data_IF_830175340227
#
_entry.id   IF_830175340227
#
_cell.length_a   1.000
_cell.length_b   1.000
_cell.length_c   1.000
_cell.angle_alpha   90.00
_cell.angle_beta   90.00
_cell.angle_gamma   90.00
#
_symmetry.space_group_name_H-M   'P 1'
#
loop_
_entity.id
_entity.type
_entity.pdbx_description
1 polymer ?
#
# COMPACT_ATOMS: atom_id res chain seq x y z
N UNK A 1 21.64 25.41 -1.61
CA UNK A 1 20.76 26.04 -0.99
C UNK A 1 19.34 25.45 -0.39
N UNK A 2 18.52 25.24 0.53
CA UNK A 2 17.47 24.87 0.73
C UNK A 2 16.48 26.42 1.25
N UNK A 3 15.34 26.08 0.25
CA UNK A 3 14.78 27.41 0.44
C UNK A 3 13.10 26.64 1.35
N UNK A 4 12.22 27.47 1.69
CA UNK A 4 10.81 27.28 2.36
C UNK A 4 9.93 27.04 1.57
N UNK A 5 9.78 25.80 1.00
CA UNK A 5 8.40 25.01 -0.08
C UNK A 5 6.78 25.43 0.90
N UNK A 6 6.01 26.00 0.62
CA UNK A 6 4.35 26.42 1.14
C UNK A 6 3.66 25.14 0.56
N UNK A 7 3.30 24.38 1.20
CA UNK A 7 2.04 23.33 0.43
C UNK A 7 2.03 23.02 2.02
N UNK A 8 0.54 22.32 1.64
CA UNK A 8 -0.19 21.47 2.74
C UNK A 8 0.17 20.07 2.88
N UNK A 9 0.17 19.50 1.80
CA UNK A 9 0.91 18.09 1.33
C UNK A 9 2.32 17.84 0.95
N UNK A 10 2.98 17.19 1.58
CA UNK A 10 4.08 16.83 0.68
C UNK A 10 4.41 15.28 0.59
N UNK A 11 4.48 14.33 -0.32
CA UNK A 11 4.09 13.12 -1.11
C UNK A 11 5.61 13.08 -1.59
N UNK A 12 6.57 12.06 -0.63
CA UNK A 12 7.77 11.91 -1.29
C UNK A 12 8.29 10.55 -1.75
N UNK A 13 7.28 9.85 -2.17
CA UNK A 13 7.33 8.92 -2.42
C UNK A 13 6.52 7.58 -1.66
N UNK A 14 5.90 7.40 -1.49
CA UNK A 14 5.05 6.41 -0.66
C UNK A 14 4.22 5.12 -1.94
N UNK A 15 4.30 3.95 -0.95
CA UNK A 15 3.63 2.92 -2.35
C UNK A 15 2.39 3.01 -2.87
N UNK A 16 2.09 2.81 -3.00
CA UNK A 16 -0.20 2.67 -4.11
C UNK A 16 -0.49 1.65 -3.68
N UNK A 17 -1.25 1.19 -3.01
CA UNK A 17 -1.95 0.07 -2.71
C UNK A 17 -3.28 -0.17 -2.88
N UNK A 18 -4.32 -1.31 -3.06
CA UNK A 18 -5.10 -1.07 -2.93
C UNK A 18 -5.67 -1.80 -1.35
N UNK A 19 -6.43 -1.28 -0.23
CA UNK A 19 -6.91 -1.41 0.82
C UNK A 19 -8.59 -2.30 0.45
N UNK A 20 -8.35 -4.05 0.42
CA UNK A 20 -9.81 -4.16 0.65
C UNK A 20 -10.08 -4.92 2.22
N UNK A 21 -11.19 -4.62 2.06
CA UNK A 21 -12.32 -4.67 3.65
C UNK A 21 -13.00 -5.68 3.66
N UNK A 22 -14.00 -6.07 4.57
CA UNK A 22 -15.14 -6.51 4.73
C UNK A 22 -16.43 -5.33 4.41
N UNK A 23 -17.57 -5.30 3.84
CA UNK A 23 -18.21 -4.53 3.91
C UNK A 23 -19.58 -4.93 3.82
N UNK A 24 -20.20 -4.42 4.39
CA UNK A 24 -21.91 -4.71 4.38
C UNK A 24 -23.30 -4.91 3.45
N UNK A 25 -22.51 -3.53 2.20
CA UNK A 25 -23.40 -3.03 1.54
C UNK A 25 -22.92 -4.44 0.26
N UNK A 26 -21.50 -4.50 0.03
CA UNK A 26 -21.07 -4.88 -1.15
C UNK A 26 -20.32 -6.31 -1.29
N UNK A 27 -20.27 -6.71 -0.05
CA UNK A 27 -19.62 -8.07 0.41
C UNK A 27 -17.69 -7.37 1.16
N UNK A 28 -17.26 -7.14 -0.36
CA UNK A 28 -16.36 -6.78 -0.11
C UNK A 28 -15.65 -5.24 -0.53
N UNK A 29 -15.29 -4.04 0.16
CA UNK A 29 -15.28 -3.21 -0.26
C UNK A 29 -13.62 -2.65 -0.63
N UNK A 30 -13.35 -1.99 -1.45
CA UNK A 30 -11.69 -1.52 -2.19
C UNK A 30 -11.84 -0.07 -2.08
N UNK A 31 -10.40 0.17 -1.92
CA UNK A 31 -10.06 1.90 -2.02
C UNK A 31 -8.41 1.62 -2.13
N UNK A 32 -7.63 2.59 -3.12
CA UNK A 32 -6.74 2.98 -3.18
C UNK A 32 -6.07 4.09 -2.16
N UNK A 33 -4.80 3.27 -1.33
CA UNK A 33 -4.20 4.42 -0.25
C UNK A 33 -2.64 4.47 -0.98
N UNK A 34 -2.38 5.44 -0.40
CA UNK A 34 -0.75 5.39 -0.41
C UNK A 34 0.05 5.78 0.95
N UNK A 35 -0.87 5.70 2.02
CA UNK A 35 -0.46 6.58 3.20
C UNK A 35 0.02 5.36 4.07
N UNK A 36 0.77 4.74 4.12
CA UNK A 36 1.66 3.61 4.95
C UNK A 36 2.93 3.51 5.38
N UNK A 37 3.50 2.68 6.72
CA UNK A 37 4.66 2.42 7.30
C UNK A 37 4.42 1.13 7.54
N UNK A 38 5.90 0.28 7.64
CA UNK A 38 5.68 -1.29 8.28
C UNK A 38 6.60 -1.17 9.22
N UNK A 39 6.83 -1.69 10.02
CA UNK A 39 7.82 -2.08 11.31
C UNK A 39 8.28 -3.78 11.45
N UNK A 40 8.62 -4.44 11.41
CA UNK A 40 8.23 -6.08 11.85
C UNK A 40 6.86 -6.72 11.55
N UNK A 41 6.61 -6.44 12.59
CA UNK A 41 4.90 -7.26 12.31
C UNK A 41 3.65 -6.26 12.46
N UNK A 42 3.81 -4.91 12.37
CA UNK A 42 3.24 -4.02 12.19
C UNK A 42 3.33 -3.27 11.08
N UNK A 43 2.33 -2.95 10.97
CA UNK A 43 1.74 -1.51 9.14
C UNK A 43 0.62 -0.59 10.28
N UNK A 44 1.21 0.86 9.80
CA UNK A 44 0.15 1.78 9.93
C UNK A 44 -0.32 2.16 8.63
N UNK A 45 -1.81 2.49 8.56
CA UNK A 45 -2.31 2.50 7.65
C UNK A 45 -2.99 4.34 7.73
N UNK A 46 -2.84 5.47 6.87
CA UNK A 46 -3.51 6.52 7.08
C UNK A 46 -4.48 6.32 6.01
N UNK A 47 -5.73 6.38 6.74
CA UNK A 47 -7.16 6.85 5.56
C UNK A 47 -7.75 8.63 5.90
N UNK A 48 -8.59 9.43 5.12
CA UNK A 48 -9.18 10.06 5.53
C UNK A 48 -10.32 9.37 6.63
N UNK A 49 -10.84 10.38 7.30
CA UNK A 49 -11.67 9.87 8.55
C UNK A 49 -13.03 10.01 8.00
N UNK A 50 -13.41 10.81 6.94
CA UNK A 50 -14.76 10.64 6.15
C UNK A 50 -14.82 9.47 4.90
N UNK A 51 -14.34 8.44 5.00
CA UNK A 51 -14.46 7.89 3.96
C UNK A 51 -15.18 6.71 4.62
N UNK A 52 -15.60 5.77 3.38
CA UNK A 52 -16.49 4.60 3.70
C UNK A 52 -15.53 3.59 4.42
N UNK A 53 -14.43 3.54 3.64
CA UNK A 53 -13.01 2.76 3.81
C UNK A 53 -13.08 2.81 5.14
N UNK A 54 -12.64 4.12 6.02
CA UNK A 54 -12.33 4.65 7.55
C UNK A 54 -13.48 3.50 7.88
N UNK A 55 -14.68 3.59 7.58
CA UNK A 55 -15.91 3.20 8.92
C UNK A 55 -15.97 1.83 8.60
N UNK A 56 -15.62 1.52 7.43
CA UNK A 56 -15.84 -0.05 7.85
C UNK A 56 -14.75 -1.13 7.95
N UNK A 57 -13.49 -0.57 7.96
CA UNK A 57 -12.40 -0.86 8.45
C UNK A 57 -12.27 -1.03 10.12
N UNK A 58 -12.62 0.56 10.48
CA UNK A 58 -12.88 0.44 12.23
C UNK A 58 -13.95 -0.64 12.78
N UNK A 59 -14.78 -0.79 11.73
CA UNK A 59 -16.17 -1.70 11.96
C UNK A 59 -15.80 -3.36 12.01
N UNK A 60 -14.84 -3.92 11.18
CA UNK A 60 -14.61 -4.63 10.92
C UNK A 60 -13.33 -5.39 11.48
N UNK A 61 -12.47 -4.48 12.30
CA UNK A 61 -11.04 -4.53 12.62
C UNK A 61 -10.11 -5.54 12.03
N UNK A 62 -10.46 -5.38 10.44
CA UNK A 62 -9.40 -6.21 9.57
C UNK A 62 -9.47 -5.30 8.43
N UNK A 63 -8.36 -5.66 7.72
CA UNK A 63 -8.51 -5.27 6.48
C UNK A 63 -7.43 -6.21 5.52
N UNK A 64 -6.77 -5.77 4.46
CA UNK A 64 -5.84 -6.63 3.31
C UNK A 64 -4.85 -4.76 2.83
N UNK A 65 -3.92 -4.86 3.00
CA UNK A 65 -3.34 -4.21 1.41
C UNK A 65 -2.55 -4.86 0.58
N UNK A 66 -2.90 -4.50 -0.49
CA UNK A 66 -2.55 -5.10 -1.68
C UNK A 66 -1.74 -4.23 -2.60
N UNK A 67 -0.70 -5.20 -3.05
CA UNK A 67 0.25 -4.32 -3.70
C UNK A 67 -0.01 -4.75 -5.21
N UNK A 68 0.20 -3.41 -6.74
CA UNK A 68 -0.03 -4.02 -7.50
C UNK A 68 1.06 -3.31 -8.45
N UNK A 69 1.57 -3.90 -9.38
CA UNK A 69 2.25 -3.18 -10.57
C UNK A 69 1.93 -2.04 -11.37
N UNK A 70 2.26 -2.00 -12.60
CA UNK A 70 1.75 -0.69 -13.45
C UNK A 70 1.09 -0.68 -14.38
N UNK A 71 0.63 -1.65 -14.24
CA UNK A 71 -0.73 -2.73 -15.25
C UNK A 71 -2.11 -2.25 -14.66
N UNK A 72 -1.76 -1.74 -13.12
CA UNK A 72 -3.02 -1.52 -12.33
C UNK A 72 -3.33 -0.11 -12.35
N UNK A 73 -2.51 0.33 -12.92
CA UNK A 73 -2.87 2.33 -12.66
C UNK A 73 -4.58 2.70 -12.71
N UNK A 74 -5.69 1.81 -14.01
CA UNK A 74 -6.79 2.06 -14.02
C UNK A 74 -7.81 1.50 -12.68
N UNK A 75 -7.20 0.34 -12.35
CA UNK A 75 -7.55 0.23 -10.93
C UNK A 75 -7.04 0.98 -9.74
N UNK A 76 -6.21 1.40 -9.42
CA UNK A 76 -5.78 2.66 -8.58
C UNK A 76 -6.81 3.86 -8.76
N UNK A 77 -6.71 4.18 -9.58
CA UNK A 77 -7.52 5.50 -10.02
C UNK A 77 -9.23 5.11 -10.22
N UNK A 78 -9.56 4.38 -10.19
CA UNK A 78 -10.68 3.67 -10.38
C UNK A 78 -11.23 3.68 -8.91
N UNK A 79 -10.58 2.87 -7.95
CA UNK A 79 -10.67 2.66 -6.19
C UNK A 79 -10.67 3.73 -5.70
N UNK A 80 -9.53 4.45 -5.84
CA UNK A 80 -9.30 6.24 -5.30
C UNK A 80 -10.52 7.53 -5.75
N UNK A 81 -10.79 7.36 -6.35
CA UNK A 81 -12.12 8.04 -7.55
C UNK A 81 -13.22 8.07 -7.49
N UNK A 82 -13.52 7.27 -7.33
CA UNK A 82 -14.95 7.13 -7.44
C UNK A 82 -15.55 6.76 -6.07
N UNK A 83 -16.58 6.88 -5.47
CA UNK A 83 -17.17 6.89 -4.66
C UNK A 83 -18.48 6.29 -4.20
N UNK A 84 -18.55 4.72 -3.34
CA UNK A 84 -19.92 3.95 -3.23
C UNK A 84 -19.47 2.89 -4.65
N UNK A 85 -21.23 2.24 -4.54
CA UNK A 85 -20.89 1.02 -5.68
C UNK A 85 -19.86 -0.66 -5.33
N UNK A 86 -20.15 -1.21 -6.21
CA UNK A 86 -19.61 -2.68 -6.07
C UNK A 86 -18.35 -2.31 -7.05
N UNK A 87 -17.35 -1.55 -6.47
CA UNK A 87 -15.68 -1.53 -7.46
C UNK A 87 -15.25 -2.99 -7.70
N UNK A 88 -15.62 -3.61 -6.92
CA UNK A 88 -14.56 -5.37 -6.94
C UNK A 88 -15.56 -5.79 -8.61
N UNK A 89 -16.74 -5.59 -8.60
CA UNK A 89 -17.46 -5.96 -9.77
C UNK A 89 -17.44 -5.02 -10.99
N UNK A 90 -17.51 -3.60 -10.76
CA UNK A 90 -17.04 -2.92 -11.89
C UNK A 90 -15.66 -3.22 -12.31
N UNK A 91 -14.64 -3.67 -11.84
CA UNK A 91 -12.94 -3.47 -12.14
C UNK A 91 -13.36 -5.10 -12.76
N UNK A 92 -13.24 -6.00 -12.27
CA UNK A 92 -13.55 -7.36 -12.38
C UNK A 92 -12.40 -7.93 -11.64
N UNK A 93 -11.98 -7.28 -10.71
CA UNK A 93 -10.81 -7.81 -9.80
C UNK A 93 -11.21 -9.12 -9.16
N UNK A 94 -10.65 -10.24 -8.92
CA UNK A 94 -11.31 -11.36 -8.14
C UNK A 94 -10.65 -10.80 -6.75
N UNK A 95 -11.53 -11.63 -6.02
CA UNK A 95 -10.87 -11.38 -4.53
C UNK A 95 -11.41 -13.08 -3.75
N UNK A 96 -10.06 -13.59 -3.15
CA UNK A 96 -10.19 -14.46 -2.28
C UNK A 96 -10.62 -13.77 -0.37
N UNK A 97 -10.53 -14.96 0.02
CA UNK A 97 -10.97 -15.02 1.55
C UNK A 97 -9.80 -15.41 2.37
N UNK A 98 -8.95 -14.77 3.01
CA UNK A 98 -7.83 -15.44 3.85
C UNK A 98 -8.37 -15.27 5.53
N UNK A 99 -8.98 -16.33 5.94
CA UNK A 99 -8.98 -16.60 7.49
C UNK A 99 -10.03 -14.71 7.97
N UNK A 100 -11.27 -14.89 6.87
CA UNK A 100 -12.42 -13.61 7.06
C UNK A 100 -12.05 -12.97 6.74
N UNK A 101 -10.63 -12.33 6.14
CA UNK A 101 -10.03 -11.13 5.77
C UNK A 101 -10.12 -11.49 3.78
N UNK A 102 -11.12 -10.39 3.06
CA UNK A 102 -10.71 -10.26 1.57
C UNK A 102 -9.36 -9.77 1.05
N UNK A 103 -8.71 -10.42 0.12
CA UNK A 103 -7.65 -10.36 -0.39
C UNK A 103 -7.82 -10.30 -2.33
N UNK A 104 -7.12 -9.67 -2.68
CA UNK A 104 -7.19 -10.00 -4.33
C UNK A 104 -6.22 -10.46 -4.99
N UNK A 105 -6.61 -11.52 -5.58
CA UNK A 105 -6.35 -12.40 -6.51
C UNK A 105 -4.71 -12.02 -7.39
N UNK A 106 -4.87 -11.19 -7.60
CA UNK A 106 -3.78 -10.68 -8.55
C UNK A 106 -2.96 -9.41 -8.42
N UNK A 107 -2.87 -9.64 -6.93
CA UNK A 107 -1.79 -8.73 -6.04
C UNK A 107 -0.20 -9.67 -6.61
N UNK A 108 0.36 -8.67 -6.60
CA UNK A 108 1.96 -8.98 -6.25
C UNK A 108 2.40 -9.36 -5.10
N UNK A 109 1.90 -8.94 -4.16
CA UNK A 109 2.19 -9.21 -2.63
C UNK A 109 0.81 -8.23 -1.63
N UNK A 110 0.41 -9.28 -0.53
CA UNK A 110 -1.08 -8.45 0.24
C UNK A 110 0.04 -8.81 1.89
N UNK A 111 -0.50 -7.84 2.80
CA UNK A 111 0.16 -7.70 3.97
C UNK A 111 -1.73 -7.58 4.19
N UNK A 112 -2.23 -9.27 5.20
CA UNK A 112 -3.42 -9.68 6.12
C UNK A 112 -3.52 -9.32 7.11
N UNK A 113 -4.02 -8.41 7.62
CA UNK A 113 -4.21 -6.95 8.72
C UNK A 113 -5.11 -7.01 9.83
N UNK A 114 -4.61 -7.19 10.90
CA UNK A 114 -5.65 -7.12 12.26
C UNK A 114 -5.47 -5.32 12.41
N UNK A 115 -6.83 -5.08 13.32
CA UNK A 115 -6.30 -3.72 13.66
C UNK A 115 -6.53 -3.86 14.75
N UNK A 116 -5.43 -3.32 15.92
CA UNK A 116 -4.92 -3.13 17.12
C UNK A 116 -5.53 -2.04 17.47
N UNK A 117 -5.82 -0.86 16.68
CA UNK A 117 -6.17 0.65 17.23
C UNK A 117 -6.14 1.26 16.17
N UNK A 118 -7.40 2.21 16.34
CA UNK A 118 -7.85 2.94 15.43
C UNK A 118 -7.71 4.53 16.32
N UNK A 119 -7.32 5.39 15.32
CA UNK A 119 -6.77 6.78 16.48
C UNK A 119 -7.21 7.73 15.35
N UNK A 120 -8.27 9.24 15.92
CA UNK A 120 -8.24 9.63 14.80
C UNK A 120 -7.91 11.22 15.33
N UNK A 121 -7.58 12.24 14.13
CA UNK A 121 -6.90 13.29 14.73
C UNK A 121 -7.56 14.62 14.25
N UNK A 122 -8.92 14.32 13.76
CA UNK A 122 -9.85 14.59 13.16
C UNK A 122 -10.06 14.71 11.68
N UNK A 123 -8.99 14.70 10.79
CA UNK A 123 -8.90 14.86 9.64
C UNK A 123 -8.84 13.56 8.92
N UNK A 124 -8.23 12.76 9.71
CA UNK A 124 -7.31 11.11 9.44
C UNK A 124 -7.71 10.27 10.72
N UNK A 125 -7.84 8.61 9.86
CA UNK A 125 -7.93 7.89 10.86
C UNK A 125 -6.35 7.01 10.46
N UNK A 126 -5.63 6.87 11.77
CA UNK A 126 -4.45 6.18 11.72
C UNK A 126 -4.86 4.83 12.38
N UNK A 127 -4.69 4.02 11.38
CA UNK A 127 -4.92 2.36 11.93
C UNK A 127 -3.22 1.79 12.00
N UNK A 128 -3.26 1.14 13.26
CA UNK A 128 -2.27 0.37 13.67
C UNK A 128 -2.59 -1.12 13.70
N UNK A 129 -1.98 -1.71 13.04
CA UNK A 129 -2.71 -3.65 12.29
C UNK A 129 -1.27 -4.47 12.51
N UNK A 130 -1.43 -5.20 13.31
CA UNK A 130 -0.68 -6.69 13.10
C UNK A 130 -0.95 -7.20 11.61
N UNK A 131 -0.02 -7.53 11.03
CA UNK A 131 0.56 -8.02 9.95
C UNK A 131 0.23 -9.60 10.37
N UNK A 132 -1.14 -10.07 10.26
CA UNK A 132 -1.24 -11.84 10.60
C UNK A 132 -0.49 -13.10 9.14
N UNK A 133 -0.70 -12.55 8.13
CA UNK A 133 -0.19 -12.95 6.94
C UNK A 133 0.82 -12.00 6.13
N UNK A 134 1.63 -12.58 5.60
CA UNK A 134 2.18 -12.23 4.12
C UNK A 134 1.88 -13.02 2.59
N UNK A 135 0.98 -12.69 1.90
CA UNK A 135 0.79 -13.24 1.04
C UNK A 135 1.58 -12.81 -0.61
N UNK A 136 2.16 -13.43 -1.42
CA UNK A 136 2.93 -13.51 -2.47
C UNK A 136 2.88 -14.13 -3.79
N UNK A 137 2.31 -13.51 -4.84
CA UNK A 137 2.57 -14.03 -6.30
C UNK A 137 3.48 -15.19 -6.48
N UNK A 138 2.48 -16.68 -6.92
CA UNK A 138 3.66 -17.97 -6.64
C UNK A 138 4.95 -17.53 -8.04
N UNK A 139 4.71 -16.58 -9.12
CA UNK A 139 5.41 -16.29 -9.70
C UNK A 139 6.61 -15.45 -9.64
N UNK A 140 6.28 -15.09 -8.35
CA UNK A 140 7.41 -14.28 -7.67
C UNK A 140 8.49 -14.96 -6.77
N UNK A 141 8.05 -16.16 -6.68
CA UNK A 141 8.89 -16.58 -5.49
C UNK A 141 10.15 -17.80 -6.32
N UNK A 142 11.29 -17.76 -6.58
CA UNK A 142 12.22 -18.45 -6.95
C UNK A 142 11.96 -20.17 -6.22
N UNK A 143 12.81 -20.93 -6.96
CA UNK A 143 12.91 -22.38 -7.05
C UNK A 143 13.02 -22.65 -5.76
N UNK A 144 13.69 -22.20 -4.91
CA UNK A 144 14.02 -22.24 -3.60
C UNK A 144 13.03 -21.49 -2.40
N UNK A 145 12.39 -21.51 -2.47
CA UNK A 145 10.90 -20.70 -2.11
C UNK A 145 11.63 -19.43 -1.60
N UNK A 146 12.41 -18.66 -2.38
CA UNK A 146 12.56 -17.20 -1.85
C UNK A 146 12.02 -15.97 -2.77
N UNK A 147 11.00 -15.12 -2.15
CA UNK A 147 10.86 -14.01 -2.58
C UNK A 147 11.65 -13.20 -3.48
N UNK A 148 11.09 -12.77 -4.57
CA UNK A 148 12.17 -12.08 -6.00
C UNK A 148 12.34 -10.73 -5.64
N UNK A 149 12.64 -10.40 -4.93
CA UNK A 149 12.44 -8.86 -4.56
C UNK A 149 12.55 -7.32 -5.78
N UNK A 150 13.89 -8.51 -6.44
CA UNK A 150 14.20 -7.65 -7.91
C UNK A 150 12.86 -7.55 -8.93
N UNK A 151 12.12 -7.92 -8.94
CA UNK A 151 10.87 -8.11 -9.78
C UNK A 151 9.32 -7.55 -9.06
N UNK A 152 9.60 -7.19 -7.97
CA UNK A 152 8.32 -6.51 -7.00
C UNK A 152 8.32 -5.16 -8.04
N UNK A 153 7.15 -4.66 -8.76
CA UNK A 153 6.58 -3.60 -9.68
C UNK A 153 5.58 -2.63 -8.72
N UNK A 154 6.22 -2.01 -7.31
CA UNK A 154 5.21 -1.44 -7.21
C UNK A 154 4.95 0.07 -7.48
N UNK A 155 4.20 0.70 -7.40
CA UNK A 155 3.97 1.97 -7.89
C UNK A 155 4.17 3.39 -6.70
N UNK A 156 5.02 4.46 -6.65
CA UNK A 156 4.76 5.39 -5.72
C UNK A 156 3.83 6.28 -5.99
N UNK A 157 3.59 6.74 -5.32
CA UNK A 157 2.66 8.33 -4.74
C UNK A 157 3.99 9.78 -4.67
N UNK A 158 4.10 10.70 -5.69
CA UNK A 158 4.57 11.25 -5.75
C UNK A 158 4.00 12.72 -5.59
N UNK A 159 4.47 13.43 -4.68
CA UNK A 159 3.89 15.37 -5.50
C UNK A 159 3.74 16.25 -3.94
N UNK A 160 2.29 16.90 -4.20
CA UNK A 160 1.63 17.79 -3.08
C UNK A 160 0.05 17.92 -3.30
N UNK A 161 -0.04 19.31 -2.78
CA UNK A 161 -1.38 19.43 -3.17
C UNK A 161 -1.70 20.32 -4.19
N UNK A 162 -0.90 20.90 -5.10
CA UNK A 162 -0.89 21.32 -6.52
C UNK A 162 -0.88 20.34 -7.39
N UNK A 163 0.16 19.14 -7.46
CA UNK A 163 0.68 18.27 -8.28
C UNK A 163 0.67 17.23 -7.87
N UNK A 164 -0.10 15.99 -8.23
CA UNK A 164 -0.16 14.77 -7.90
C UNK A 164 0.81 13.88 -9.37
N UNK A 165 1.44 13.09 -8.92
CA UNK A 165 2.24 11.88 -9.83
C UNK A 165 2.45 10.53 -9.89
N UNK A 166 2.36 9.94 -10.20
CA UNK A 166 2.64 8.64 -9.86
C UNK A 166 4.41 8.00 -10.83
N UNK A 167 5.14 7.66 -10.07
CA UNK A 167 6.89 7.29 -10.24
C UNK A 167 6.63 5.80 -10.49
N UNK A 168 7.68 5.11 -11.55
CA UNK A 168 7.85 3.57 -11.31
C UNK A 168 8.89 3.23 -10.32
N UNK A 169 9.69 2.30 -9.75
CA UNK A 169 10.64 1.80 -9.63
C UNK A 169 11.66 1.99 -11.01
N UNK A 170 12.78 2.24 -10.68
CA UNK A 170 13.87 1.73 -12.14
C UNK A 170 13.95 -0.07 -11.77
N UNK A 171 14.54 -0.43 -12.40
CA UNK A 171 14.74 -2.20 -12.76
C UNK A 171 16.35 -2.10 -12.03
N UNK A 172 17.01 -0.68 -11.68
CA UNK A 172 18.28 -0.94 -11.38
C UNK A 172 18.22 -1.22 -9.62
N UNK A 173 18.87 -2.78 -9.45
CA UNK A 173 18.85 -2.97 -7.67
C UNK A 173 20.10 -2.88 -7.48
N UNK A 174 20.19 -2.54 -5.93
CA UNK A 174 21.80 -2.53 -5.83
C UNK A 174 21.40 -3.27 -3.89
N UNK A 175 22.61 -4.17 -3.74
CA UNK A 175 22.69 -5.12 -2.40
C UNK A 175 22.74 -4.05 -1.15
N UNK A 176 22.19 -4.31 -0.20
CA UNK A 176 22.62 -3.67 0.96
C UNK A 176 24.29 -3.88 1.49
N UNK A 177 24.64 -2.66 1.75
CA UNK A 177 26.09 -2.74 1.84
C UNK A 177 26.91 -2.24 1.17
N UNK A 178 26.73 -2.82 -0.56
CA UNK A 178 27.41 -2.30 -1.40
C UNK A 178 28.69 -1.34 -1.36
N UNK A 179 27.93 -0.03 -0.93
CA UNK A 179 28.23 1.79 -0.79
C UNK A 179 29.14 1.18 0.54
N UNK A 180 28.91 1.08 1.47
CA UNK A 180 29.24 1.34 2.86
C UNK A 180 31.12 1.55 2.89
N UNK A 181 31.64 0.16 2.11
CA UNK A 181 33.20 0.63 1.63
C UNK A 181 33.91 1.86 0.88
N UNK A 182 33.33 1.82 -0.15
CA UNK A 182 33.87 2.95 -0.94
C UNK A 182 33.43 4.27 -0.12
N UNK A 183 32.68 4.63 0.72
CA UNK A 183 32.29 5.71 1.41
C UNK A 183 33.15 5.55 2.49
N UNK A 184 33.64 4.92 3.05
CA UNK A 184 34.59 4.94 4.03
C UNK A 184 36.09 4.68 3.27
N UNK A 185 36.11 4.55 2.11
CA UNK A 185 37.51 4.85 1.80
C UNK A 185 37.74 6.28 1.57
N UNK A 186 37.04 6.82 0.82
CA UNK A 186 36.20 8.25 0.39
C UNK A 186 36.54 9.35 1.54
N UNK A 187 36.76 9.25 2.83
CA UNK A 187 36.33 9.55 4.25
C UNK A 187 37.98 9.49 4.55
N UNK A 188 38.90 9.22 4.07
CA UNK A 188 40.12 8.68 4.54
C UNK A 188 41.16 9.91 3.48
N UNK A 189 40.68 10.13 2.39
CA UNK A 189 41.19 10.89 1.17
C UNK A 189 41.40 12.42 1.39
#
# INVERSE_FOLDING_TARGET
MHVPYDTEKFYYGFPVYILAYPDEEVGVGITTGSSSYSLGQMVMIGCDSTTHAARSIKRSDVCSLNLFGAEAMGLFEYAGTISGGDKLSDTHVASSNYDGIPVLDDSQMSLVCRVLEATDDGTYTHFRCEVTARLVDSDLIDERGRFRYEELRTVEYVGDARRRIYRYFSEQVEHFGTFVRAFKESLQS
#
